data_IF_372158205779
#
_entry.id   IF_372158205779
#
_cell.length_a   1.000
_cell.length_b   1.000
_cell.length_c   1.000
_cell.angle_alpha   90.00
_cell.angle_beta   90.00
_cell.angle_gamma   90.00
#
_symmetry.space_group_name_H-M   'P 1'
#
loop_
_entity.id
_entity.type
_entity.pdbx_description
1 polymer ?
#
# COMPACT_ATOMS: atom_id res chain seq x y z
N UNK A 1 24.30 -18.45 -4.39
CA UNK A 1 22.83 -18.62 -3.71
C UNK A 1 22.01 -19.07 -4.76
N UNK A 2 20.61 -19.54 -4.31
CA UNK A 2 19.79 -20.38 -5.40
C UNK A 2 19.25 -18.92 -6.16
N UNK A 3 18.86 -19.23 -7.06
CA UNK A 3 18.10 -18.10 -8.23
C UNK A 3 16.72 -17.60 -7.80
N UNK A 4 15.86 -16.58 -7.53
CA UNK A 4 14.99 -16.79 -6.98
C UNK A 4 13.99 -16.82 -8.05
N UNK A 5 13.32 -17.85 -7.80
CA UNK A 5 11.31 -18.54 -8.77
C UNK A 5 10.37 -17.92 -8.02
N UNK A 6 9.81 -17.05 -8.47
CA UNK A 6 8.35 -16.31 -8.37
C UNK A 6 7.50 -17.58 -8.31
N UNK A 7 7.45 -18.11 -9.56
CA UNK A 7 6.25 -19.54 -9.37
C UNK A 7 6.65 -20.32 -8.34
N UNK A 8 7.94 -20.85 -7.97
CA UNK A 8 7.71 -21.40 -7.05
C UNK A 8 7.44 -20.46 -5.38
N UNK A 9 7.98 -19.45 -5.31
CA UNK A 9 7.71 -18.53 -3.84
C UNK A 9 5.83 -18.37 -3.59
N UNK A 10 5.45 -18.57 -4.61
CA UNK A 10 4.30 -17.45 -4.71
C UNK A 10 3.19 -18.41 -3.96
N UNK A 11 3.24 -19.62 -3.90
CA UNK A 11 1.82 -20.66 -3.56
C UNK A 11 2.30 -20.12 -1.74
N UNK A 12 3.39 -20.40 -1.41
CA UNK A 12 4.01 -20.08 -0.05
C UNK A 12 3.91 -18.69 0.87
N UNK A 13 3.64 -17.56 -0.28
CA UNK A 13 3.60 -16.85 -0.13
C UNK A 13 1.94 -16.75 0.09
N UNK A 14 1.31 -16.68 -0.68
CA UNK A 14 -0.22 -16.77 0.08
C UNK A 14 -0.87 -17.26 0.46
N UNK A 15 -0.28 -18.82 1.27
CA UNK A 15 -0.68 -19.48 2.24
C UNK A 15 -0.26 -18.96 3.56
N UNK A 16 0.68 -17.97 3.86
CA UNK A 16 1.38 -17.63 4.09
C UNK A 16 0.34 -16.16 4.61
N UNK A 17 0.22 -15.10 3.57
CA UNK A 17 -1.25 -14.48 3.81
C UNK A 17 -2.26 -14.42 4.34
N UNK A 18 -2.91 -15.78 4.04
CA UNK A 18 -4.08 -16.23 4.54
C UNK A 18 -4.04 -16.65 6.07
N UNK A 19 -2.96 -17.23 6.65
CA UNK A 19 -2.92 -17.91 7.80
C UNK A 19 -2.14 -16.14 8.55
N UNK A 20 -1.48 -15.00 8.04
CA UNK A 20 -1.60 -13.97 9.04
C UNK A 20 -3.29 -12.95 8.81
N UNK A 21 -3.58 -12.82 7.62
CA UNK A 21 -5.07 -12.88 7.86
C UNK A 21 -6.44 -13.45 9.20
N UNK A 22 -5.99 -14.42 9.01
CA UNK A 22 -6.86 -15.80 10.07
C UNK A 22 -6.24 -15.05 11.21
N UNK A 23 -5.28 -15.20 11.63
CA UNK A 23 -4.46 -15.04 12.80
C UNK A 23 -5.15 -13.36 13.15
N UNK A 24 -5.01 -12.30 12.43
CA UNK A 24 -5.42 -10.93 12.68
C UNK A 24 -6.99 -10.65 13.11
N UNK A 25 -7.54 -11.87 13.01
CA UNK A 25 -9.14 -11.97 12.72
C UNK A 25 -9.97 -11.21 12.06
N UNK A 26 -9.24 -11.50 10.18
CA UNK A 26 -9.68 -9.93 9.57
C UNK A 26 -10.34 -10.95 8.31
N UNK A 27 -10.61 -9.90 7.14
CA UNK A 27 -11.48 -10.59 6.43
C UNK A 27 -11.08 -10.51 4.96
N UNK A 28 -11.03 -8.57 4.91
CA UNK A 28 -10.81 -7.22 4.51
C UNK A 28 -9.87 -7.03 4.13
N UNK A 29 -9.01 -7.19 2.69
CA UNK A 29 -7.84 -6.68 3.23
C UNK A 29 -7.61 -4.73 2.18
N UNK A 30 -7.33 -3.87 3.13
CA UNK A 30 -7.42 -2.88 2.65
C UNK A 30 -6.08 -1.94 2.17
N UNK A 31 -5.63 -1.57 1.36
CA UNK A 31 -4.62 -1.63 0.75
C UNK A 31 -4.43 -0.06 -0.13
N UNK A 32 -3.20 0.87 0.42
CA UNK A 32 -3.01 2.05 -0.13
C UNK A 32 -2.54 1.68 -1.80
N UNK A 33 -3.12 2.55 -2.57
CA UNK A 33 -2.79 2.33 -4.07
C UNK A 33 -1.75 3.61 -4.64
N UNK A 34 -0.68 3.43 -4.80
CA UNK A 34 0.03 4.42 -5.06
C UNK A 34 0.22 4.60 -6.34
N UNK A 35 0.17 3.61 -7.24
CA UNK A 35 0.46 3.43 -8.73
C UNK A 35 1.77 2.80 -8.74
N UNK A 36 2.94 2.94 -7.81
CA UNK A 36 3.75 2.27 -8.22
C UNK A 36 3.93 0.55 -7.66
N UNK A 37 5.00 0.02 -8.15
CA UNK A 37 5.25 -0.96 -7.79
C UNK A 37 4.76 -2.12 -7.18
N UNK A 38 5.42 -1.79 -5.81
CA UNK A 38 4.87 -2.57 -4.37
C UNK A 38 3.52 -2.75 -4.53
N UNK A 39 2.92 -1.50 -4.32
CA UNK A 39 1.27 -0.99 -3.87
C UNK A 39 0.74 -2.33 -5.12
N UNK A 40 1.04 -2.11 -6.29
CA UNK A 40 0.23 -2.73 -7.33
C UNK A 40 0.65 -4.45 -7.20
N UNK A 41 2.02 -4.98 -6.92
CA UNK A 41 2.10 -6.58 -6.56
C UNK A 41 1.49 -6.88 -5.03
N UNK A 42 1.48 -5.89 -4.19
CA UNK A 42 0.82 -6.28 -3.25
C UNK A 42 -1.09 -6.57 -2.72
N UNK A 43 -1.49 -5.86 -3.71
CA UNK A 43 -2.80 -5.52 -4.27
C UNK A 43 -2.96 -6.78 -4.78
N UNK A 44 -2.24 -7.27 -6.40
CA UNK A 44 -2.38 -8.38 -6.64
C UNK A 44 -2.40 -9.93 -6.19
N UNK A 45 -1.43 -9.73 -5.33
CA UNK A 45 -1.32 -11.10 -4.16
C UNK A 45 -2.10 -11.13 -3.20
N UNK A 46 -3.43 -9.78 -3.16
CA UNK A 46 -3.96 -9.99 -2.13
C UNK A 46 -5.41 -10.27 -2.19
N UNK A 47 -6.00 -10.20 -3.99
CA UNK A 47 -6.65 -10.50 -4.63
C UNK A 47 -6.51 -12.13 -4.80
N UNK A 48 -5.22 -12.76 -5.13
CA UNK A 48 -4.93 -14.29 -5.61
C UNK A 48 -4.69 -14.59 -4.22
N UNK A 49 -4.80 -13.78 -2.97
CA UNK A 49 -4.99 -14.61 -1.40
C UNK A 49 -6.51 -14.67 -1.03
N UNK A 50 -7.33 -13.77 -1.36
CA UNK A 50 -8.36 -13.68 -0.19
C UNK A 50 -9.82 -13.12 -1.43
N UNK A 51 -9.18 -13.05 -2.87
CA UNK A 51 -10.57 -12.97 -3.59
C UNK A 51 -10.58 -11.86 -3.78
N UNK A 52 -11.08 -11.14 -4.63
CA UNK A 52 -11.48 -9.71 -5.50
C UNK A 52 -12.44 -8.94 -4.51
N UNK A 53 -13.44 -9.89 -4.35
CA UNK A 53 -13.98 -9.22 -3.04
C UNK A 53 -14.03 -8.85 -1.60
N UNK A 54 -13.19 -9.29 -1.41
CA UNK A 54 -12.32 -9.66 -0.01
C UNK A 54 -10.78 -8.34 -0.39
N UNK A 55 -10.70 -7.14 -1.27
CA UNK A 55 -9.69 -6.38 -1.33
C UNK A 55 -10.41 -5.23 -1.76
N UNK A 56 -9.84 -3.90 -1.30
CA UNK A 56 -10.40 -2.34 -0.79
C UNK A 56 -9.09 -1.49 -1.36
N UNK A 57 -9.20 -1.16 -2.64
CA UNK A 57 -7.93 0.08 -3.07
C UNK A 57 -8.30 1.16 -2.49
N UNK A 58 -7.49 1.85 -1.61
CA UNK A 58 -7.34 3.09 -1.40
C UNK A 58 -6.82 4.50 -2.04
N UNK A 59 -7.21 4.85 -3.04
CA UNK A 59 -6.26 5.83 -3.68
C UNK A 59 -6.59 7.27 -3.32
N UNK A 60 -4.95 7.75 -2.37
CA UNK A 60 -5.16 9.15 -1.44
C UNK A 60 -4.01 9.85 -2.22
N UNK A 61 -4.74 11.28 -3.51
CA UNK A 61 -3.92 11.79 -3.61
C UNK A 61 -4.19 13.03 -2.74
N UNK A 62 -3.22 13.82 -2.50
CA UNK A 62 -2.97 14.92 -1.60
C UNK A 62 -3.02 16.81 -2.42
N UNK A 63 -4.16 16.16 -2.76
CA UNK A 63 -4.37 17.75 -4.04
C UNK A 63 -4.54 17.01 -4.98
N UNK A 64 -3.89 17.67 -6.08
CA UNK A 64 -4.02 17.30 -7.71
C UNK A 64 -2.62 16.03 -7.80
N UNK A 65 -3.13 15.04 -8.36
CA UNK A 65 -1.81 14.08 -8.39
C UNK A 65 -1.97 13.73 -10.08
N UNK A 66 -0.78 14.24 -10.79
CA UNK A 66 -1.00 14.01 -12.28
C UNK A 66 -1.21 12.61 -13.05
N UNK A 67 -0.22 11.83 -12.29
CA UNK A 67 -0.35 10.24 -12.32
C UNK A 67 -1.01 9.38 -11.99
N UNK A 68 -2.59 10.08 -11.17
CA UNK A 68 -3.62 9.17 -10.51
C UNK A 68 -4.55 8.37 -11.50
N UNK A 69 -4.01 8.21 -12.70
CA UNK A 69 -4.32 7.47 -14.22
C UNK A 69 -3.51 5.25 -13.69
N UNK A 70 -2.39 5.47 -13.32
CA UNK A 70 -1.84 4.85 -13.26
C UNK A 70 -2.40 3.95 -11.73
N UNK A 71 -3.44 4.52 -10.68
CA UNK A 71 -3.65 3.97 -9.52
C UNK A 71 -4.93 3.21 -10.29
N UNK A 72 -5.53 4.26 -11.07
CA UNK A 72 -6.81 3.90 -11.48
C UNK A 72 -6.53 3.15 -12.06
N UNK A 73 -6.25 2.75 -13.50
CA UNK A 73 -5.73 1.84 -14.17
C UNK A 73 -5.40 0.48 -13.76
N UNK A 74 -4.46 0.70 -12.51
CA UNK A 74 -4.38 -0.99 -11.30
C UNK A 74 -5.82 -1.28 -10.76
N UNK A 75 -6.77 -0.79 -10.42
CA UNK A 75 -7.88 -0.98 -9.49
C UNK A 75 -8.60 -1.66 -10.21
N UNK A 76 -9.05 -0.86 -11.93
CA UNK A 76 -9.76 -1.68 -13.02
C UNK A 76 -8.96 -2.55 -13.37
N UNK A 77 -7.63 -2.95 -13.60
CA UNK A 77 -7.37 -4.42 -14.29
C UNK A 77 -7.64 -5.27 -13.13
N UNK A 78 -7.49 -5.29 -11.51
CA UNK A 78 -7.55 -5.93 -10.93
C UNK A 78 -9.36 -6.52 -10.53
N UNK A 79 -9.70 -5.01 -11.14
CA UNK A 79 -11.84 -5.13 -10.84
C UNK A 79 -11.86 -5.18 -9.56
N UNK A 80 -11.05 -4.62 -8.26
CA UNK A 80 -11.43 -4.28 -7.38
C UNK A 80 -12.24 -3.31 -6.76
N UNK A 81 -12.75 -3.06 -5.58
CA UNK A 81 -13.46 -2.04 -5.11
C UNK A 81 -12.41 -1.12 -4.41
N UNK A 82 -12.87 0.04 -4.46
CA UNK A 82 -12.16 0.84 -4.78
C UNK A 82 -12.57 2.34 -4.10
N UNK A 83 -11.87 3.57 -3.17
CA UNK A 83 -12.18 4.63 -2.51
C UNK A 83 -11.06 5.66 -2.85
N UNK A 84 -11.59 7.08 -3.50
CA UNK A 84 -10.26 8.03 -3.87
C UNK A 84 -10.92 8.99 -2.48
N UNK A 85 -9.64 8.86 -2.28
CA UNK A 85 -9.98 10.00 -0.68
C UNK A 85 -8.15 11.25 -1.19
N UNK A 86 -9.27 11.98 -1.12
CA UNK A 86 -8.06 13.11 -1.33
C UNK A 86 -7.58 13.57 0.56
N UNK A 87 -6.47 13.34 0.64
CA UNK A 87 -5.69 13.74 1.73
C UNK A 87 -5.78 15.00 2.08
N UNK A 88 -5.65 16.09 0.84
CA UNK A 88 -5.35 17.48 1.29
C UNK A 88 -5.97 18.28 2.44
N UNK A 89 -6.88 17.79 2.65
CA UNK A 89 -7.56 19.01 3.93
C UNK A 89 -6.78 18.18 5.05
N UNK A 90 -6.53 17.11 5.03
CA UNK A 90 -5.91 16.64 6.40
C UNK A 90 -4.71 17.06 6.79
N UNK A 91 -3.82 17.19 5.24
CA UNK A 91 -2.57 17.82 5.60
C UNK A 91 -2.93 19.34 5.45
N UNK A 92 -3.46 19.88 4.98
CA UNK A 92 -3.21 21.50 5.18
C UNK A 92 -4.01 21.94 6.56
N UNK A 93 -5.04 21.17 6.71
CA UNK A 93 -5.68 21.72 7.98
C UNK A 93 -4.68 21.62 9.36
N UNK A 94 -3.72 20.74 9.39
CA UNK A 94 -2.57 20.90 10.28
C UNK A 94 -1.51 21.48 9.78
N UNK A 95 -0.78 21.96 9.03
CA UNK A 95 -0.38 23.39 8.94
C UNK A 95 -0.51 24.45 8.63
N UNK A 96 -1.93 24.67 8.60
CA UNK A 96 -2.56 25.79 8.99
C UNK A 96 -2.95 25.98 10.31
N UNK A 97 -2.65 24.84 11.03
CA UNK A 97 -3.29 25.13 12.03
C UNK A 97 -1.58 25.24 13.15
N UNK A 98 -0.98 25.08 12.59
CA UNK A 98 0.78 25.11 13.08
C UNK A 98 1.46 26.32 12.32
N UNK A 99 0.86 26.93 11.52
CA UNK A 99 1.00 28.39 11.47
C UNK A 99 0.58 29.72 12.38
N UNK A 100 -1.32 28.99 12.70
CA UNK A 100 -1.97 29.88 13.34
C UNK A 100 -1.08 30.13 14.94
N UNK A 101 -0.67 28.71 15.68
CA UNK A 101 -0.13 28.78 16.60
C UNK A 101 1.45 29.32 16.82
N UNK A 102 1.69 29.67 15.61
CA UNK A 102 3.38 30.15 15.25
C UNK A 102 4.41 29.38 15.11
N UNK A 103 4.02 28.36 14.95
CA UNK A 103 5.23 26.82 14.62
C UNK A 103 5.47 26.52 12.79
N UNK A 104 6.72 27.07 12.52
CA UNK A 104 6.86 26.63 11.27
C UNK A 104 6.85 25.28 10.79
N UNK A 105 6.73 24.84 10.26
CA UNK A 105 6.54 23.32 9.57
C UNK A 105 7.51 23.06 8.70
N UNK A 106 9.05 22.53 9.26
CA UNK A 106 9.59 22.21 8.92
C UNK A 106 10.19 21.33 7.40
N UNK A 107 10.80 21.05 6.55
CA UNK A 107 10.43 20.97 5.67
C UNK A 107 10.77 18.90 5.78
N UNK A 108 11.19 18.82 6.89
CA UNK A 108 10.77 16.91 7.49
C UNK A 108 9.10 16.85 7.79
N UNK A 109 8.63 18.20 8.19
CA UNK A 109 6.89 17.81 8.18
C UNK A 109 6.52 17.82 7.09
N UNK A 110 6.32 18.66 6.80
CA UNK A 110 5.88 18.40 5.59
C UNK A 110 6.13 17.45 4.26
N UNK A 111 7.28 16.58 4.06
CA UNK A 111 7.20 14.94 3.73
C UNK A 111 7.05 14.78 4.44
N UNK A 112 6.70 14.49 5.69
CA UNK A 112 6.18 13.08 6.37
C UNK A 112 4.79 12.83 6.74
N UNK A 113 4.03 14.24 6.72
CA UNK A 113 2.73 14.69 7.33
C UNK A 113 1.86 14.17 6.28
N UNK A 114 1.85 14.29 4.71
CA UNK A 114 0.83 13.42 4.19
C UNK A 114 1.13 11.92 4.02
N UNK A 115 2.52 11.36 4.68
CA UNK A 115 2.48 9.67 4.68
C UNK A 115 1.27 9.31 5.67
N UNK A 116 1.75 9.98 6.92
CA UNK A 116 1.08 9.87 7.92
C UNK A 116 -0.73 10.12 7.93
N UNK A 117 -0.99 11.04 7.56
CA UNK A 117 -2.63 11.27 6.66
C UNK A 117 -2.91 10.04 6.03
N UNK A 118 -2.34 9.47 5.15
CA UNK A 118 -2.42 8.51 4.78
C UNK A 118 -2.59 7.41 5.46
N UNK A 119 -2.34 6.93 5.97
CA UNK A 119 -1.58 6.03 7.41
C UNK A 119 -3.18 6.14 8.28
N UNK A 120 -3.26 7.10 8.97
CA UNK A 120 -4.57 7.41 9.68
C UNK A 120 -5.94 7.23 8.97
N UNK A 121 -6.37 7.49 7.17
CA UNK A 121 -7.05 7.25 6.03
C UNK A 121 -7.23 5.88 6.08
N UNK A 122 -6.37 4.78 6.01
CA UNK A 122 -6.08 3.73 5.69
C UNK A 122 -6.85 2.87 6.98
N UNK A 123 -6.57 3.43 8.63
CA UNK A 123 -7.13 2.40 9.49
C UNK A 123 -8.48 3.03 9.28
N UNK A 124 -9.00 4.20 8.95
CA UNK A 124 -10.00 4.70 9.39
C UNK A 124 -11.05 3.65 8.24
N UNK A 125 -10.76 3.86 6.86
CA UNK A 125 -11.27 2.80 5.78
C UNK A 125 -11.53 1.52 6.69
N UNK A 126 -10.43 0.72 6.85
CA UNK A 126 -10.43 -0.57 7.53
C UNK A 126 -11.38 -0.66 8.68
N UNK A 127 -11.57 -0.43 9.56
CA UNK A 127 -12.01 -0.16 10.57
C UNK A 127 -13.45 0.21 10.45
N UNK A 128 -14.47 0.62 9.31
CA UNK A 128 -15.63 0.65 8.30
C UNK A 128 -15.86 -0.64 7.52
N UNK A 129 -14.66 -1.45 7.42
CA UNK A 129 -14.93 -2.79 6.47
C UNK A 129 -15.21 -3.71 7.55
N UNK A 130 -16.06 -4.42 7.02
CA UNK A 130 -15.92 -5.92 7.89
C UNK A 130 -14.90 -6.85 8.34
N UNK A 131 -14.32 -6.75 9.36
CA UNK A 131 -12.65 -7.32 9.20
C UNK A 131 -11.73 -6.97 8.30
N UNK A 132 -11.56 -5.47 8.65
CA UNK A 132 -10.90 -4.57 7.81
C UNK A 132 -9.81 -4.59 8.25
N UNK A 133 -8.14 -5.05 7.90
CA UNK A 133 -7.10 -5.22 7.92
C UNK A 133 -6.11 -4.19 7.00
N UNK A 134 -5.59 -3.64 7.63
CA UNK A 134 -4.44 -2.33 6.49
C UNK A 134 -2.94 -3.22 6.56
N UNK A 135 -2.92 -3.81 4.91
CA UNK A 135 -1.88 -4.30 4.56
C UNK A 135 -0.63 -3.40 3.84
N UNK A 136 0.69 -3.42 4.47
CA UNK A 136 2.17 -3.14 3.98
C UNK A 136 2.39 -3.30 3.12
N UNK A 137 2.82 -2.30 2.57
CA UNK A 137 3.19 -2.38 0.89
C UNK A 137 4.24 -2.13 0.59
N UNK A 138 5.46 -1.82 2.30
CA UNK A 138 7.31 -2.18 1.71
C UNK A 138 7.86 -2.69 1.42
N UNK A 139 8.57 -3.12 0.82
CA UNK A 139 10.06 -4.00 -0.29
C UNK A 139 11.23 -4.55 0.88
N UNK A 140 11.92 -4.90 1.46
CA UNK A 140 13.02 -5.22 1.94
C UNK A 140 13.90 -4.54 1.83
N UNK A 141 14.01 -3.91 0.13
CA UNK A 141 15.21 -3.32 0.00
C UNK A 141 14.65 -1.53 0.14
N UNK A 142 13.68 -1.15 0.70
CA UNK A 142 13.13 0.13 1.60
C UNK A 142 13.43 -0.17 2.65
N UNK A 143 13.23 -1.08 3.29
CA UNK A 143 13.39 -1.73 4.98
C UNK A 143 14.92 -1.49 5.30
N UNK A 144 15.63 -2.11 4.52
CA UNK A 144 16.94 -1.89 4.72
C UNK A 144 17.73 -0.78 4.44
N UNK A 145 17.27 0.20 3.56
CA UNK A 145 17.92 1.42 3.90
C UNK A 145 17.06 2.59 4.78
N UNK A 146 15.96 2.10 5.45
CA UNK A 146 15.10 3.28 6.32
C UNK A 146 13.98 3.85 5.19
N UNK A 147 13.58 3.56 3.87
CA UNK A 147 13.48 4.41 3.20
C UNK A 147 11.98 4.69 3.63
N UNK A 148 11.39 5.00 4.54
CA UNK A 148 10.08 5.00 5.07
C UNK A 148 9.48 5.95 5.84
N UNK A 149 8.33 6.49 6.00
CA UNK A 149 8.30 7.27 7.15
C UNK A 149 7.31 6.02 8.42
N UNK A 150 8.17 6.70 9.60
CA UNK A 150 7.59 5.83 10.99
C UNK A 150 5.98 6.32 11.19
N UNK A 151 5.32 5.44 11.41
CA UNK A 151 4.16 5.44 11.62
C UNK A 151 3.31 6.24 10.26
N UNK A 152 3.64 6.25 9.14
CA UNK A 152 3.08 6.26 7.60
C UNK A 152 3.03 5.20 7.27
N UNK A 153 3.68 5.21 5.69
CA UNK A 153 4.09 4.61 4.60
C UNK A 153 4.57 3.02 5.66
N UNK A 154 5.01 2.64 6.51
CA UNK A 154 5.06 1.56 7.08
C UNK A 154 4.67 0.77 8.10
N UNK A 155 3.52 1.43 8.07
CA UNK A 155 2.23 0.74 9.02
C UNK A 155 1.54 0.25 8.18
N UNK A 156 0.88 -1.04 9.18
CA UNK A 156 0.13 -2.37 8.47
C UNK A 156 0.32 -2.87 9.52
N UNK A 157 -0.66 -4.19 9.55
CA UNK A 157 -0.97 -5.24 10.08
C UNK A 157 0.31 -6.66 9.96
N UNK A 158 0.65 -6.16 8.48
CA UNK A 158 1.71 -6.97 8.31
C UNK A 158 2.56 -6.98 6.55
N UNK A 159 3.74 -7.45 6.15
CA UNK A 159 4.34 -6.80 4.78
C UNK A 159 4.53 -8.28 4.59
N UNK A 160 3.87 -8.47 3.00
CA UNK A 160 3.65 -9.70 2.14
C UNK A 160 5.54 -9.64 1.36
N UNK A 161 5.43 -8.00 1.38
CA UNK A 161 6.67 -7.70 0.59
C UNK A 161 8.03 -8.03 1.39
N UNK A 162 7.98 -7.49 2.33
CA UNK A 162 9.29 -7.28 3.66
C UNK A 162 10.06 -8.33 3.31
N UNK A 163 10.36 -9.41 2.93
CA UNK A 163 11.19 -10.69 2.41
C UNK A 163 11.66 -10.53 1.33
N UNK A 164 11.44 -9.96 0.09
CA UNK A 164 11.66 -9.49 -0.89
C UNK A 164 12.17 -8.41 -1.39
N UNK A 165 13.30 -8.58 -2.24
CA UNK A 165 14.29 -7.46 -2.79
C UNK A 165 13.26 -6.46 -4.25
N UNK A 166 13.26 -5.58 -4.67
CA UNK A 166 12.82 -4.78 -5.22
C UNK A 166 12.43 -5.68 -6.95
N UNK A 167 13.91 -6.37 -7.35
CA UNK A 167 13.79 -7.45 -8.31
C UNK A 167 12.56 -8.57 -8.23
N UNK A 168 12.87 -9.20 -7.21
CA UNK A 168 11.83 -10.31 -6.61
C UNK A 168 10.28 -10.23 -6.36
N UNK A 169 10.00 -8.39 -6.21
CA UNK A 169 9.11 -7.93 -5.81
C UNK A 169 8.63 -7.76 -7.17
N UNK A 170 9.12 -7.20 -8.44
CA UNK A 170 9.13 -7.27 -10.08
C UNK A 170 8.41 -8.60 -10.59
N UNK A 171 9.43 -9.57 -10.08
CA UNK A 171 9.46 -11.31 -10.65
C UNK A 171 7.94 -11.61 -10.28
N UNK A 172 7.35 -11.47 -9.02
CA UNK A 172 6.17 -11.81 -8.53
C UNK A 172 5.19 -10.92 -8.94
N UNK A 173 5.11 -9.95 -9.10
CA UNK A 173 4.15 -9.49 -9.77
C UNK A 173 3.73 -9.70 -11.37
N UNK A 174 5.00 -10.13 -12.37
CA UNK A 174 5.05 -11.04 -13.34
C UNK A 174 4.18 -12.33 -13.34
N UNK A 175 4.83 -12.85 -12.40
CA UNK A 175 4.17 -14.16 -12.45
C UNK A 175 2.90 -13.42 -11.71
N UNK A 176 1.70 -13.22 -11.34
CA UNK A 176 0.92 -12.73 -11.05
C UNK A 176 0.19 -12.29 -12.58
N UNK A 177 0.64 -12.17 -13.52
CA UNK A 177 -0.03 -11.62 -14.78
C UNK A 177 0.16 -10.00 -14.65
N UNK A 178 0.64 -9.35 -14.26
CA UNK A 178 0.61 -8.00 -14.09
C UNK A 178 0.88 -7.00 -15.44
N UNK A 179 0.41 -6.20 -16.12
CA UNK A 179 1.38 -5.65 -17.20
C UNK A 179 2.60 -4.95 -16.44
N UNK A 180 3.23 -5.12 -17.42
CA UNK A 180 4.56 -4.39 -16.87
C UNK A 180 4.86 -3.00 -16.66
N UNK A 181 4.10 -2.57 -17.49
CA UNK A 181 3.68 -0.86 -16.91
C UNK A 181 3.82 -0.46 -14.97
N UNK A 182 2.90 -1.39 -14.64
CA UNK A 182 2.48 -1.37 -13.13
C UNK A 182 4.47 -1.89 -12.04
N UNK A 183 4.79 -2.41 -12.92
CA UNK A 183 6.07 -3.20 -12.31
C UNK A 183 7.36 -2.34 -12.43
N UNK A 184 7.05 -1.61 -13.25
CA UNK A 184 8.38 -0.34 -13.94
C UNK A 184 8.57 1.11 -13.07
N UNK A 185 7.33 1.10 -12.62
CA UNK A 185 7.13 3.06 -11.89
C UNK A 185 7.33 2.73 -10.14
#
# INVERSE_FOLDING_TARGET
>A
MAEFNAKQQLPGLLDWMRAQMKACGGKTAVIGISGGKDSSVTAALSVAAYGRENVVGVLMPDGVQPDIDYSNGLVDVLNIRHYTFNIHGGTSGILDEMARVGIDASRQTKVNLPSRIRMATLYAIAQSEEGGIVINTSNLSEDWVGYCTIYGDSAGAFSPLGMYTTEEVIALGAELGLPEHFLIK
#
